data_IF_076589787318
#
_entry.id   IF_076589787318
#
_cell.length_a   1.000
_cell.length_b   1.000
_cell.length_c   1.000
_cell.angle_alpha   90.00
_cell.angle_beta   90.00
_cell.angle_gamma   90.00
#
_symmetry.space_group_name_H-M   'P 1'
#
loop_
_entity.id
_entity.type
_entity.pdbx_description
1 polymer ?
#
# COMPACT_ATOMS: atom_id res chain seq x y z
N UNK A 1 18.86 32.76 -15.56
CA UNK A 1 17.87 32.04 -13.97
C UNK A 1 16.55 31.54 -14.36
N UNK A 2 16.76 30.17 -15.07
CA UNK A 2 15.57 30.03 -15.53
C UNK A 2 15.23 28.90 -15.28
N UNK A 3 16.13 28.03 -13.83
CA UNK A 3 15.77 26.79 -13.73
C UNK A 3 14.43 26.83 -12.82
N UNK A 4 14.26 28.11 -12.04
CA UNK A 4 13.09 28.01 -10.32
C UNK A 4 11.98 28.19 -11.36
N UNK A 5 12.02 29.24 -12.84
CA UNK A 5 10.56 29.17 -13.25
C UNK A 5 10.51 27.86 -13.45
N UNK A 6 11.35 27.33 -14.47
CA UNK A 6 10.92 25.67 -15.14
C UNK A 6 10.60 24.31 -13.73
N UNK A 7 11.21 24.57 -13.09
CA UNK A 7 10.55 24.10 -11.60
C UNK A 7 9.39 24.13 -11.04
N UNK A 8 9.17 25.53 -11.19
CA UNK A 8 7.51 25.61 -10.80
C UNK A 8 6.62 25.15 -12.02
N UNK A 9 6.64 25.49 -12.88
CA UNK A 9 5.94 25.21 -13.75
C UNK A 9 5.98 23.23 -13.48
N UNK A 10 7.31 22.50 -13.85
CA UNK A 10 7.04 21.14 -13.28
C UNK A 10 6.41 20.90 -12.05
N UNK A 11 6.33 21.20 -10.87
CA UNK A 11 5.61 21.31 -9.94
C UNK A 11 4.13 21.80 -9.99
N UNK A 12 4.13 22.57 -10.40
CA UNK A 12 2.24 22.91 -11.03
C UNK A 12 1.40 21.77 -11.43
N UNK A 13 2.15 21.16 -12.82
CA UNK A 13 1.82 19.86 -13.59
C UNK A 13 1.57 18.79 -12.85
N UNK A 14 2.70 18.22 -11.69
CA UNK A 14 2.62 17.10 -10.64
C UNK A 14 1.40 17.41 -9.94
N UNK A 15 1.41 18.34 -9.28
CA UNK A 15 0.33 18.51 -8.43
C UNK A 15 -1.24 18.24 -9.31
N UNK A 16 -1.26 19.10 -10.12
CA UNK A 16 -2.76 19.10 -10.82
C UNK A 16 -2.78 17.30 -11.28
N UNK A 17 -1.65 16.42 -11.50
CA UNK A 17 -1.64 14.74 -11.74
C UNK A 17 -2.29 13.98 -10.79
N UNK A 18 -1.79 14.74 -9.44
CA UNK A 18 -1.73 13.94 -8.10
C UNK A 18 -3.28 14.67 -7.73
N UNK A 19 -3.73 15.71 -8.16
CA UNK A 19 -5.28 16.23 -7.68
C UNK A 19 -6.31 15.05 -8.63
N UNK A 20 -5.50 14.55 -9.51
CA UNK A 20 -6.52 13.49 -10.22
C UNK A 20 -6.63 12.06 -10.05
N UNK A 21 -5.71 11.60 -9.04
CA UNK A 21 -5.59 10.50 -8.72
C UNK A 21 -7.13 10.42 -7.76
N UNK A 22 -7.63 9.24 -7.92
CA UNK A 22 -9.07 9.31 -7.17
C UNK A 22 -8.68 8.76 -5.99
N UNK A 23 -8.71 9.80 -4.87
CA UNK A 23 -8.85 10.05 -4.10
C UNK A 23 -9.23 8.57 -3.21
N UNK A 24 -8.11 8.11 -2.38
CA UNK A 24 -8.43 6.84 -1.33
C UNK A 24 -9.92 6.85 -1.13
N UNK A 25 -11.00 6.09 -1.17
CA UNK A 25 -12.35 6.52 -0.54
C UNK A 25 -12.08 6.11 0.80
N UNK A 26 -13.22 6.61 1.66
CA UNK A 26 -13.03 5.95 3.11
C UNK A 26 -13.36 4.59 3.11
N UNK A 27 -13.79 3.76 2.04
CA UNK A 27 -13.45 2.12 1.71
C UNK A 27 -12.09 1.61 1.94
N UNK A 28 -11.36 2.66 0.96
CA UNK A 28 -9.89 1.99 1.06
C UNK A 28 -9.36 2.58 2.45
N UNK A 29 -9.61 3.18 2.55
CA UNK A 29 -8.88 4.18 4.59
C UNK A 29 -9.31 2.66 5.65
N UNK A 30 -10.49 2.18 5.12
CA UNK A 30 -11.39 1.51 6.58
C UNK A 30 -10.63 0.31 6.52
N UNK A 31 -10.66 -0.55 5.37
CA UNK A 31 -10.20 -1.42 4.89
C UNK A 31 -8.40 -1.83 5.48
N UNK A 32 -8.05 -0.78 5.07
CA UNK A 32 -6.39 -0.56 5.62
C UNK A 32 -6.45 -0.46 7.27
N UNK A 33 -7.21 0.33 7.95
CA UNK A 33 -7.65 0.53 9.29
C UNK A 33 -7.91 -0.61 10.05
N UNK A 34 -8.42 -1.87 9.54
CA UNK A 34 -9.06 -2.67 10.20
C UNK A 34 -8.02 -3.98 11.22
N UNK A 35 -8.29 -3.87 11.71
CA UNK A 35 -6.90 -4.29 13.20
C UNK A 35 -7.20 -5.91 12.81
N UNK A 36 -8.64 -6.13 12.83
CA UNK A 36 -8.86 -7.58 12.77
C UNK A 36 -8.33 -8.20 11.29
N UNK A 37 -8.58 -7.39 10.64
CA UNK A 37 -8.39 -7.73 9.00
C UNK A 37 -6.73 -7.67 9.10
N UNK A 38 -5.59 -7.27 9.52
CA UNK A 38 -4.25 -7.07 9.72
C UNK A 38 -4.12 -7.91 10.83
N UNK A 39 -4.38 -8.44 12.07
CA UNK A 39 -4.49 -9.83 12.58
C UNK A 39 -4.78 -11.15 11.83
N UNK A 40 -5.78 -11.36 11.26
CA UNK A 40 -6.51 -12.39 10.14
C UNK A 40 -5.22 -12.26 9.05
N UNK A 41 -4.57 -11.83 8.23
CA UNK A 41 -3.63 -11.96 7.15
C UNK A 41 -2.13 -12.30 8.22
N UNK A 42 -2.30 -12.10 9.27
CA UNK A 42 -1.01 -11.94 9.82
C UNK A 42 -1.27 -13.52 10.35
N UNK A 43 -2.05 -14.59 10.79
CA UNK A 43 -2.10 -15.45 11.23
C UNK A 43 -1.89 -16.32 10.15
N UNK A 44 -2.77 -15.81 9.16
CA UNK A 44 -3.10 -16.86 7.78
C UNK A 44 -1.62 -17.09 7.37
N UNK A 45 -0.45 -15.55 7.32
CA UNK A 45 0.78 -16.35 6.32
C UNK A 45 1.64 -17.01 7.75
N UNK A 46 1.66 -16.75 8.67
CA UNK A 46 2.63 -17.54 9.43
C UNK A 46 2.00 -18.92 9.69
N UNK A 47 0.72 -19.56 9.69
CA UNK A 47 0.03 -20.41 9.56
C UNK A 47 0.27 -21.21 7.94
N UNK A 48 0.97 -20.30 6.70
CA UNK A 48 0.99 -21.14 5.83
C UNK A 48 2.43 -21.51 5.46
N UNK A 49 3.35 -20.53 6.30
CA UNK A 49 4.38 -21.02 6.51
C UNK A 49 5.17 -22.34 7.62
N UNK A 50 3.97 -22.50 9.17
CA UNK A 50 4.03 -23.64 9.80
C UNK A 50 3.66 -24.55 9.09
N UNK A 51 2.68 -24.78 8.13
CA UNK A 51 2.01 -25.62 6.75
C UNK A 51 2.97 -26.33 5.85
N UNK A 52 3.96 -25.53 5.17
CA UNK A 52 5.05 -25.65 4.53
C UNK A 52 6.24 -26.41 5.18
N UNK A 53 6.53 -26.15 6.60
CA UNK A 53 7.53 -26.80 7.26
C UNK A 53 7.61 -27.81 7.99
N UNK A 54 6.14 -27.57 8.58
CA UNK A 54 5.46 -29.42 8.48
C UNK A 54 5.22 -30.39 7.30
N UNK A 55 4.71 -30.34 6.76
CA UNK A 55 5.11 -30.55 5.10
C UNK A 55 6.55 -31.54 4.83
N UNK A 56 7.46 -30.64 5.24
CA UNK A 56 9.07 -30.80 5.11
C UNK A 56 9.81 -31.55 5.52
N UNK A 57 9.16 -32.10 7.54
CA UNK A 57 9.31 -32.94 8.51
C UNK A 57 8.42 -34.24 8.19
N UNK A 58 7.49 -34.62 8.06
CA UNK A 58 6.81 -35.48 7.35
C UNK A 58 7.37 -36.03 5.92
N UNK A 59 8.63 -35.75 5.70
CA UNK A 59 8.70 -36.45 4.44
C UNK A 59 10.19 -37.36 4.85
#
# INVERSE_FOLDING_TARGET
MDDDATNTAANRQTAERIADAPLPTRRTLRLRQSLLVQCWRFVRINLKMVRVIARGHDG
#
